data_IF_308388659639
#
_entry.id   IF_308388659639
#
_cell.length_a   1.000
_cell.length_b   1.000
_cell.length_c   1.000
_cell.angle_alpha   90.00
_cell.angle_beta   90.00
_cell.angle_gamma   90.00
#
_symmetry.space_group_name_H-M   'P 1'
#
loop_
_entity.id
_entity.type
_entity.pdbx_description
1 polymer ?
#
# COMPACT_ATOMS: atom_id res chain seq x y z
N UNK A 1 -54.28 -16.92 -1.73
CA UNK A 1 -52.81 -17.46 -1.03
C UNK A 1 -51.52 -17.68 -1.79
N UNK A 2 -51.63 -18.53 -2.58
CA UNK A 2 -50.90 -19.24 -3.43
C UNK A 2 -49.88 -18.05 -4.07
N UNK A 3 -50.76 -17.39 -5.15
CA UNK A 3 -50.38 -16.79 -6.09
C UNK A 3 -49.75 -15.38 -5.83
N UNK A 4 -49.92 -14.64 -4.11
CA UNK A 4 -48.82 -13.58 -3.77
C UNK A 4 -47.42 -14.06 -3.46
N UNK A 5 -47.27 -15.28 -3.30
CA UNK A 5 -45.87 -15.65 -3.41
C UNK A 5 -45.47 -15.70 -4.70
N UNK A 6 -45.80 -15.69 -5.85
CA UNK A 6 -45.35 -16.09 -6.66
C UNK A 6 -44.92 -15.03 -7.63
N UNK A 7 -45.53 -13.40 -7.25
CA UNK A 7 -44.82 -11.96 -7.15
C UNK A 7 -44.33 -11.84 -6.47
N UNK A 8 -43.92 -12.27 -5.42
CA UNK A 8 -43.30 -11.38 -3.96
C UNK A 8 -41.50 -11.70 -4.19
N UNK A 9 -41.22 -13.06 -4.97
CA UNK A 9 -39.78 -13.50 -4.78
C UNK A 9 -39.39 -12.73 -6.15
N UNK A 10 -39.97 -12.41 -7.64
CA UNK A 10 -39.46 -11.95 -8.39
C UNK A 10 -39.16 -9.92 -8.10
N UNK A 11 -40.13 -10.03 -7.24
CA UNK A 11 -40.28 -8.36 -6.97
C UNK A 11 -38.90 -7.97 -5.72
N UNK A 12 -38.52 -9.02 -4.78
CA UNK A 12 -37.45 -8.83 -3.87
C UNK A 12 -36.37 -9.28 -4.56
N UNK A 13 -36.20 -10.31 -5.57
CA UNK A 13 -34.82 -10.15 -6.51
C UNK A 13 -34.31 -9.16 -6.75
N UNK A 14 -35.23 -8.38 -7.75
CA UNK A 14 -35.15 -6.84 -8.28
C UNK A 14 -34.96 -6.04 -7.58
N UNK A 15 -35.78 -6.10 -6.34
CA UNK A 15 -35.25 -4.78 -5.38
C UNK A 15 -33.75 -5.27 -4.94
N UNK A 16 -33.36 -6.10 -4.94
CA UNK A 16 -31.83 -6.81 -4.10
C UNK A 16 -30.73 -6.59 -5.40
N UNK A 17 -31.06 -6.76 -6.26
CA UNK A 17 -30.69 -6.19 -7.69
C UNK A 17 -29.84 -5.09 -7.77
N UNK A 18 -30.86 -3.92 -7.87
CA UNK A 18 -31.24 -2.65 -7.48
C UNK A 18 -30.18 -1.92 -6.43
N UNK A 19 -30.01 -2.59 -5.16
CA UNK A 19 -29.76 -2.42 -4.18
C UNK A 19 -27.92 -2.68 -4.67
N UNK A 20 -27.68 -3.66 -5.02
CA UNK A 20 -26.40 -4.20 -5.67
C UNK A 20 -25.98 -3.44 -6.22
N UNK A 21 -26.58 -2.96 -7.45
CA UNK A 21 -26.37 -2.24 -8.90
C UNK A 21 -25.27 -0.75 -8.11
N UNK A 22 -26.69 -0.42 -7.13
CA UNK A 22 -26.43 1.31 -6.37
C UNK A 22 -24.80 1.14 -5.80
N UNK A 23 -25.16 -0.12 -4.90
CA UNK A 23 -23.75 -0.58 -4.07
C UNK A 23 -22.42 -0.42 -5.22
N UNK A 24 -22.42 -0.98 -5.45
CA UNK A 24 -21.20 -1.32 -6.70
C UNK A 24 -21.05 -0.09 -7.68
N UNK A 25 -21.67 1.17 -8.14
CA UNK A 25 -21.94 2.13 -8.48
C UNK A 25 -20.75 3.27 -7.42
N UNK A 26 -21.60 3.54 -6.40
CA UNK A 26 -20.82 4.13 -5.13
C UNK A 26 -19.82 3.66 -5.07
N UNK A 27 -19.04 2.84 -4.64
CA UNK A 27 -17.80 1.64 -4.68
C UNK A 27 -16.84 2.19 -5.42
N UNK A 28 -17.34 2.18 -7.03
CA UNK A 28 -16.81 2.45 -7.87
C UNK A 28 -15.87 3.90 -7.71
N UNK A 29 -17.07 4.75 -7.87
CA UNK A 29 -17.17 6.12 -7.55
C UNK A 29 -15.71 6.62 -6.22
N UNK A 30 -16.03 5.66 -5.52
CA UNK A 30 -15.29 5.76 -3.85
C UNK A 30 -13.62 5.50 -4.84
N UNK A 31 -13.67 4.00 -5.10
CA UNK A 31 -12.57 3.60 -5.65
C UNK A 31 -11.35 4.92 -7.07
N UNK A 32 -12.23 5.22 -7.56
CA UNK A 32 -11.76 6.62 -8.41
C UNK A 32 -11.10 7.40 -8.15
N UNK A 33 -12.27 8.07 -7.08
CA UNK A 33 -11.90 9.16 -6.07
C UNK A 33 -10.67 8.95 -5.19
N UNK A 34 -10.68 7.89 -4.87
CA UNK A 34 -9.17 7.70 -3.74
C UNK A 34 -7.88 7.62 -5.02
N UNK A 35 -7.90 6.81 -5.63
CA UNK A 35 -7.02 6.87 -6.83
C UNK A 35 -6.26 7.78 -7.51
N UNK A 36 -7.81 9.22 -7.91
CA UNK A 36 -6.91 9.76 -8.54
C UNK A 36 -6.03 10.67 -8.13
N UNK A 37 -5.23 10.30 -6.74
CA UNK A 37 -4.48 11.49 -6.48
C UNK A 37 -2.84 10.51 -6.22
N UNK A 38 -2.35 9.54 -6.94
CA UNK A 38 -1.37 8.17 -6.92
C UNK A 38 -1.03 8.85 -8.02
N UNK A 39 -0.15 10.25 -7.50
CA UNK A 39 0.90 10.79 -8.74
C UNK A 39 1.93 9.99 -9.08
N UNK A 40 1.42 9.10 -10.51
CA UNK A 40 2.47 7.99 -11.04
C UNK A 40 3.66 8.97 -11.85
N UNK A 41 4.50 9.08 -10.49
CA UNK A 41 5.68 10.32 -10.82
C UNK A 41 7.12 9.38 -9.63
N UNK A 42 6.60 8.61 -8.92
CA UNK A 42 7.17 7.41 -8.86
C UNK A 42 8.08 6.91 -9.46
N UNK A 43 9.02 7.29 -10.47
CA UNK A 43 9.69 6.68 -11.18
C UNK A 43 10.41 5.94 -10.30
N UNK A 44 10.63 4.94 -10.23
CA UNK A 44 11.83 3.58 -9.54
C UNK A 44 13.05 4.48 -10.10
N UNK A 45 13.07 5.53 -9.30
CA UNK A 45 14.85 5.97 -8.95
C UNK A 45 14.89 5.15 -9.10
N UNK A 46 16.82 4.44 -9.03
CA UNK A 46 17.81 4.02 -8.52
C UNK A 46 18.33 4.35 -7.46
N UNK A 47 17.93 4.92 -6.17
CA UNK A 47 18.30 5.26 -4.41
C UNK A 47 19.83 5.36 -4.88
N UNK A 48 20.46 6.30 -4.82
CA UNK A 48 21.93 5.93 -5.07
C UNK A 48 22.26 5.98 -4.03
N UNK A 49 23.56 5.61 -3.21
CA UNK A 49 24.09 5.39 -2.02
C UNK A 49 24.43 6.92 -0.95
N UNK A 50 23.46 7.24 0.02
CA UNK A 50 23.22 8.20 0.54
C UNK A 50 22.07 9.22 0.31
N UNK A 51 21.11 8.90 -1.13
CA UNK A 51 20.45 9.69 -1.32
C UNK A 51 18.77 8.70 -0.72
N UNK A 52 18.65 9.48 -0.05
CA UNK A 52 16.83 9.15 0.80
C UNK A 52 15.50 9.57 -0.03
N UNK A 53 14.38 8.67 -0.04
CA UNK A 53 13.31 9.40 -0.83
C UNK A 53 12.01 9.75 0.68
N UNK A 54 11.78 10.63 0.74
CA UNK A 54 10.59 11.24 2.15
C UNK A 54 9.49 11.27 1.74
N UNK A 55 8.41 11.08 2.46
CA UNK A 55 6.65 11.04 2.04
C UNK A 55 6.51 12.15 1.78
N UNK A 56 5.60 12.36 1.47
CA UNK A 56 4.46 13.82 1.35
C UNK A 56 4.44 14.02 2.74
N UNK A 57 4.98 14.65 2.89
CA UNK A 57 4.86 15.25 4.58
C UNK A 57 6.04 15.09 5.49
N UNK A 58 7.54 14.78 5.16
CA UNK A 58 8.29 14.94 5.37
C UNK A 58 8.37 13.97 6.88
N UNK A 59 7.31 13.18 7.14
CA UNK A 59 7.32 12.01 8.16
C UNK A 59 8.33 10.83 8.62
N UNK A 60 8.65 10.21 6.67
CA UNK A 60 9.52 9.05 6.89
C UNK A 60 10.51 9.30 6.02
N UNK A 61 11.47 8.23 5.70
CA UNK A 61 12.52 8.53 4.88
C UNK A 61 12.84 6.76 4.82
N UNK A 62 12.96 6.87 3.10
CA UNK A 62 13.73 5.54 2.97
C UNK A 62 14.87 6.18 2.22
N UNK A 63 15.63 4.99 2.55
CA UNK A 63 17.20 4.86 2.22
C UNK A 63 18.16 3.48 2.75
N UNK A 64 19.43 3.95 2.27
CA UNK A 64 20.76 2.90 2.33
C UNK A 64 21.30 3.81 3.88
N UNK A 65 21.89 2.44 4.49
CA UNK A 65 22.15 3.12 6.00
C UNK A 65 23.68 1.61 5.94
N UNK A 66 24.83 2.08 6.71
CA UNK A 66 25.60 0.79 7.69
C UNK A 66 25.57 0.96 8.94
N UNK A 67 24.79 0.24 9.88
CA UNK A 67 24.94 0.15 10.70
C UNK A 67 26.39 0.14 11.85
N UNK A 68 26.66 0.81 12.58
CA UNK A 68 28.34 1.09 13.23
C UNK A 68 29.49 1.37 12.24
N UNK A 69 30.28 0.87 12.75
CA UNK A 69 31.28 0.32 11.79
C UNK A 69 31.70 -0.66 10.52
N UNK A 70 30.59 -1.24 10.12
CA UNK A 70 30.19 -2.16 9.35
C UNK A 70 30.07 -1.81 7.86
N UNK A 71 30.74 -3.00 7.72
CA UNK A 71 31.00 -2.47 5.96
C UNK A 71 29.69 -2.83 5.10
N UNK A 72 28.75 -3.79 6.01
CA UNK A 72 27.12 -3.97 5.24
C UNK A 72 26.42 -3.17 5.07
N UNK A 73 25.79 -2.90 4.04
CA UNK A 73 24.78 -1.84 3.65
C UNK A 73 23.43 -2.82 3.45
N UNK A 74 22.47 -1.91 4.15
CA UNK A 74 21.23 -1.84 4.35
C UNK A 74 19.97 -0.78 4.14
N UNK A 75 18.35 -1.98 3.42
CA UNK A 75 17.95 -0.70 3.33
C UNK A 75 16.70 -0.17 4.00
N UNK A 76 16.54 0.95 4.72
CA UNK A 76 15.41 1.18 6.05
C UNK A 76 14.69 2.16 5.49
N UNK A 77 13.61 2.14 6.47
CA UNK A 77 12.57 3.26 6.44
C UNK A 77 12.73 3.31 8.09
N UNK A 78 13.04 4.74 7.99
CA UNK A 78 12.90 5.35 9.62
C UNK A 78 11.72 6.68 9.22
N UNK A 79 11.91 7.13 10.93
CA UNK A 79 11.22 8.36 10.64
C UNK A 79 11.83 8.99 11.10
N UNK A 80 12.07 10.47 10.45
CA UNK A 80 12.81 11.76 10.36
C UNK A 80 12.73 12.27 11.72
N UNK A 81 11.89 12.41 12.30
CA UNK A 81 11.19 13.72 13.66
C UNK A 81 11.40 12.76 14.83
N UNK A 82 11.92 11.43 14.92
CA UNK A 82 12.36 10.60 15.99
C UNK A 82 14.36 10.52 16.10
N UNK A 83 15.22 11.62 16.81
CA UNK A 83 16.62 11.17 17.00
C UNK A 83 17.00 9.75 17.55
N UNK A 84 16.29 8.83 17.53
CA UNK A 84 16.55 7.40 17.79
C UNK A 84 15.56 6.64 16.30
N UNK A 85 17.15 5.97 15.63
CA UNK A 85 15.96 5.20 14.59
C UNK A 85 15.84 3.98 14.87
N UNK A 86 14.65 3.99 15.29
CA UNK A 86 13.53 3.01 15.21
C UNK A 86 13.49 1.88 13.86
N UNK A 87 14.63 0.81 13.76
CA UNK A 87 14.00 0.17 12.52
C UNK A 87 13.59 -1.21 12.63
N UNK A 88 12.36 -0.92 12.13
CA UNK A 88 10.62 -1.54 12.06
C UNK A 88 10.91 -2.57 11.52
N UNK A 89 11.71 -3.05 10.25
CA UNK A 89 11.91 -4.48 9.65
C UNK A 89 13.05 -4.44 8.37
N UNK A 90 13.57 -5.38 8.82
CA UNK A 90 14.84 -5.88 7.89
C UNK A 90 14.87 -7.08 7.15
N UNK A 91 14.76 -6.70 6.07
CA UNK A 91 14.67 -7.54 4.66
C UNK A 91 15.88 -7.92 4.54
N UNK A 92 16.62 -9.09 5.24
CA UNK A 92 17.83 -9.43 4.61
C UNK A 92 17.76 -11.18 3.93
N UNK A 93 18.08 -11.28 2.56
CA UNK A 93 18.48 -11.91 2.18
C UNK A 93 20.01 -12.75 2.05
N UNK A 94 19.44 -13.93 2.97
CA UNK A 94 20.90 -14.31 3.46
C UNK A 94 21.11 -15.47 2.08
N UNK A 95 21.88 -14.85 1.17
CA UNK A 95 22.75 -15.49 0.23
C UNK A 95 24.38 -16.09 0.62
N UNK A 96 24.24 -17.40 1.21
CA UNK A 96 25.69 -17.56 1.93
C UNK A 96 26.38 -18.49 0.36
N UNK A 97 26.93 -17.64 -0.17
CA UNK A 97 27.72 -18.02 -1.19
C UNK A 97 29.39 -18.65 -0.57
N UNK A 98 29.43 -19.54 -1.07
CA UNK A 98 30.94 -20.73 -0.39
C UNK A 98 32.09 -20.19 -0.53
N UNK A 99 32.33 -20.34 0.69
CA UNK A 99 33.70 -20.13 0.90
C UNK A 99 34.76 -21.20 -0.18
N UNK A 100 35.67 -20.89 -1.13
CA UNK A 100 37.13 -21.54 -1.46
C UNK A 100 37.91 -20.97 -1.02
#
# INVERSE_FOLDING_TARGET
MHDYDRLRIPLIEGFKMLCLLHLFFFFSVFITVTTSKVDHSSTFQSIADGETIGSTGGTLELGFFSPGSSTTRYVGIWYKKISVTTILWVATETHPSLIH
#
